data_IF_315402619467
#
_entry.id   IF_315402619467
#
_cell.length_a   1.000
_cell.length_b   1.000
_cell.length_c   1.000
_cell.angle_alpha   90.00
_cell.angle_beta   90.00
_cell.angle_gamma   90.00
#
_symmetry.space_group_name_H-M   'P 1'
#
loop_
_entity.id
_entity.type
_entity.pdbx_description
1 polymer ?
#
# COMPACT_ATOMS: atom_id res chain seq x y z
N UNK A 1 7.67 0.49 10.32
CA UNK A 1 8.03 1.65 9.80
C UNK A 1 6.69 1.92 8.43
N UNK A 2 6.96 2.96 7.86
CA UNK A 2 5.70 3.01 7.09
C UNK A 2 5.13 1.71 6.02
N UNK A 3 6.27 0.97 5.53
CA UNK A 3 6.41 0.04 4.72
C UNK A 3 5.18 -1.07 4.78
N UNK A 4 4.93 -1.69 6.06
CA UNK A 4 3.86 -2.74 5.94
C UNK A 4 2.09 -2.05 5.66
N UNK A 5 2.01 -0.75 6.12
CA UNK A 5 0.88 0.01 5.58
C UNK A 5 0.74 0.59 4.25
N UNK A 6 1.95 0.20 3.55
CA UNK A 6 1.66 0.41 1.58
C UNK A 6 2.20 -1.23 1.64
N UNK A 7 2.69 -2.25 1.67
CA UNK A 7 2.26 -3.75 1.57
C UNK A 7 1.41 -4.57 2.26
N UNK A 8 0.78 -4.79 1.97
CA UNK A 8 -0.16 -5.83 2.83
C UNK A 8 0.00 -6.87 2.57
N UNK A 9 0.40 -7.92 3.22
CA UNK A 9 1.24 -8.95 2.79
C UNK A 9 0.31 -10.07 2.13
N UNK A 10 0.50 -10.56 1.51
CA UNK A 10 -0.29 -11.15 0.42
C UNK A 10 -1.57 -10.57 -0.39
N UNK A 11 -1.65 -9.68 -0.50
CA UNK A 11 -2.61 -8.58 -1.00
C UNK A 11 -2.46 -7.97 -1.80
N UNK A 12 -1.40 -6.78 -1.15
CA UNK A 12 -0.74 -5.70 -2.35
C UNK A 12 0.97 -5.95 -2.46
N UNK A 13 1.09 -7.39 -2.13
CA UNK A 13 2.81 -7.15 -2.23
C UNK A 13 3.05 -8.12 -0.90
N UNK A 14 4.53 -8.58 -1.14
CA UNK A 14 4.69 -9.75 -0.04
C UNK A 14 6.04 -9.17 0.79
N UNK A 15 5.90 -9.58 2.19
CA UNK A 15 6.94 -9.01 2.92
C UNK A 15 7.58 -9.54 3.08
N UNK A 16 8.88 -9.38 3.49
CA UNK A 16 10.22 -10.27 4.16
C UNK A 16 11.33 -9.71 4.74
N UNK A 17 11.72 -10.32 6.03
CA UNK A 17 12.87 -10.25 7.11
C UNK A 17 13.89 -10.30 7.29
N UNK A 18 14.36 -11.21 5.89
CA UNK A 18 15.60 -11.56 5.68
C UNK A 18 16.23 -11.48 4.37
N UNK A 19 17.41 -11.69 3.68
CA UNK A 19 17.95 -11.93 2.38
C UNK A 19 17.17 -13.10 1.13
N UNK A 20 16.79 -14.19 2.14
CA UNK A 20 17.09 -15.39 1.69
C UNK A 20 14.78 -15.08 1.69
N UNK A 21 14.44 -15.05 2.58
CA UNK A 21 12.77 -14.89 2.50
C UNK A 21 12.50 -13.74 1.21
N UNK A 22 13.34 -12.61 0.92
CA UNK A 22 13.09 -11.84 -0.31
C UNK A 22 13.78 -12.33 -1.02
N UNK A 23 14.71 -13.06 -1.96
CA UNK A 23 14.68 -14.18 -2.93
C UNK A 23 13.27 -15.25 -2.81
N UNK A 24 13.22 -15.72 -2.08
CA UNK A 24 11.75 -16.69 -2.43
C UNK A 24 11.15 -15.89 -2.76
N UNK A 25 10.67 -14.87 -2.03
CA UNK A 25 9.28 -13.87 -2.09
C UNK A 25 9.13 -13.75 -4.22
N UNK A 26 10.55 -13.10 -4.30
CA UNK A 26 10.13 -13.04 -5.77
C UNK A 26 10.94 -13.90 -6.68
N UNK A 27 11.21 -15.46 -6.47
CA UNK A 27 11.14 -16.51 -7.89
C UNK A 27 9.66 -16.98 -7.29
N UNK A 28 9.12 -16.78 -6.06
CA UNK A 28 7.60 -16.77 -6.18
C UNK A 28 6.73 -16.08 -7.30
N UNK A 29 7.08 -14.84 -7.37
CA UNK A 29 6.35 -13.83 -8.22
C UNK A 29 6.52 -14.23 -9.31
N UNK A 30 7.78 -14.27 -9.89
CA UNK A 30 8.20 -14.55 -11.28
C UNK A 30 7.35 -16.12 -11.64
N UNK A 31 7.90 -17.06 -10.82
CA UNK A 31 6.82 -18.33 -11.17
C UNK A 31 5.11 -18.62 -11.37
N UNK A 32 4.51 -17.32 -10.91
CA UNK A 32 3.14 -17.36 -10.35
C UNK A 32 3.00 -16.04 -10.90
N UNK A 33 3.06 -15.53 -12.50
CA UNK A 33 2.64 -14.53 -12.85
C UNK A 33 0.81 -14.14 -12.80
N UNK A 34 0.19 -14.77 -12.49
CA UNK A 34 -0.89 -14.39 -12.25
C UNK A 34 -1.63 -13.97 -11.05
N UNK A 35 -0.63 -14.76 -9.88
CA UNK A 35 -0.64 -14.05 -8.59
C UNK A 35 0.49 -12.77 -8.63
N UNK A 36 1.03 -12.78 -9.21
CA UNK A 36 1.80 -10.93 -9.30
C UNK A 36 0.91 -10.14 -10.02
N UNK A 37 0.39 -9.86 -11.01
CA UNK A 37 -0.90 -9.34 -11.61
C UNK A 37 -1.65 -9.13 -10.28
N UNK A 38 -2.58 -10.06 -9.96
CA UNK A 38 -3.58 -10.04 -8.41
C UNK A 38 -3.06 -8.59 -7.57
N UNK A 39 -1.60 -8.92 -7.33
CA UNK A 39 -0.92 -8.35 -6.05
C UNK A 39 -0.65 -6.89 -6.86
N UNK A 40 -0.15 -6.62 -7.85
CA UNK A 40 -0.22 -5.33 -8.54
C UNK A 40 -1.70 -4.73 -8.53
N UNK A 41 -2.75 -5.23 -9.20
CA UNK A 41 -4.05 -4.48 -9.45
C UNK A 41 -4.43 -4.15 -7.98
N UNK A 42 -4.43 -4.97 -7.32
CA UNK A 42 -4.49 -4.93 -5.78
C UNK A 42 -3.69 -3.62 -5.03
N UNK A 43 -2.48 -3.79 -5.00
CA UNK A 43 -1.41 -2.65 -4.35
C UNK A 43 -1.98 -1.30 -5.33
N UNK A 44 -2.58 -1.18 -6.84
CA UNK A 44 -3.01 0.12 -7.65
C UNK A 44 -4.20 0.42 -7.10
N UNK A 45 -4.94 -0.38 -6.53
CA UNK A 45 -6.27 0.35 -5.73
C UNK A 45 -5.87 0.77 -4.11
N UNK A 46 -5.04 -0.12 -3.79
CA UNK A 46 -4.49 0.41 -2.55
C UNK A 46 -4.36 1.92 -2.39
N UNK A 47 -3.26 2.38 -3.00
CA UNK A 47 -2.30 3.47 -4.02
C UNK A 47 -3.64 4.86 -3.83
N UNK A 48 -4.91 4.09 -4.86
CA UNK A 48 -5.58 5.03 -5.08
C UNK A 48 -6.73 5.21 -3.77
N UNK A 49 -6.73 4.39 -3.09
CA UNK A 49 -7.43 4.85 -1.92
C UNK A 49 -7.19 5.61 -1.12
N UNK A 50 -6.03 5.12 -0.59
CA UNK A 50 -5.17 5.77 0.62
C UNK A 50 -4.12 6.57 0.25
N UNK A 51 -3.20 6.86 -0.74
CA UNK A 51 -1.99 7.38 -0.95
C UNK A 51 -2.03 8.24 -2.03
N UNK A 52 -2.79 9.09 -2.67
CA UNK A 52 -3.01 10.00 -3.35
C UNK A 52 -2.89 11.33 -3.17
N UNK A 53 -2.15 12.31 -3.37
CA UNK A 53 -1.91 13.48 -2.98
C UNK A 53 -3.66 14.11 -3.00
N UNK A 54 -4.37 14.17 -3.68
CA UNK A 54 -5.67 14.65 -3.75
C UNK A 54 -6.84 14.14 -2.78
N UNK A 55 -6.24 12.97 -2.25
CA UNK A 55 -7.00 12.32 -0.93
C UNK A 55 -6.00 12.62 0.11
N UNK A 56 -4.86 13.17 0.47
CA UNK A 56 -4.21 13.50 1.41
C UNK A 56 -4.46 14.97 1.41
N UNK A 57 -4.61 16.02 0.77
CA UNK A 57 -5.41 17.68 0.98
C UNK A 57 -6.26 17.43 1.38
N UNK A 58 -7.63 16.74 1.06
CA UNK A 58 -8.75 16.49 1.20
C UNK A 58 -8.76 16.30 2.54
N UNK A 59 -7.84 15.46 3.23
CA UNK A 59 -7.92 14.64 4.36
C UNK A 59 -7.63 16.13 5.68
N UNK A 60 -6.85 16.84 5.11
CA UNK A 60 -5.72 18.11 5.43
C UNK A 60 -7.05 18.93 5.64
N UNK A 61 -7.61 19.29 4.54
CA UNK A 61 -8.71 20.48 4.76
C UNK A 61 -10.09 20.13 5.35
N UNK A 62 -10.61 18.48 5.76
CA UNK A 62 -11.70 18.34 6.63
C UNK A 62 -10.95 18.74 7.75
N UNK A 63 -9.44 18.02 8.40
CA UNK A 63 -8.93 18.51 9.92
C UNK A 63 -8.96 20.22 10.10
N UNK A 64 -8.82 20.95 8.65
CA UNK A 64 -8.47 22.41 9.15
C UNK A 64 -10.07 22.78 9.81
N UNK A 65 -11.02 22.34 8.78
CA UNK A 65 -12.08 22.86 9.17
C UNK A 65 -12.85 22.16 10.36
N UNK A 66 -12.27 21.23 10.73
CA UNK A 66 -13.05 20.76 11.93
C UNK A 66 -12.29 21.50 13.47
N UNK A 67 -11.11 21.38 13.29
CA UNK A 67 -10.24 22.58 14.22
C UNK A 67 -10.42 24.15 14.12
N UNK A 68 -10.93 24.66 13.47
CA UNK A 68 -11.44 25.85 13.18
C UNK A 68 -12.91 26.29 13.68
N UNK A 69 -13.65 25.02 13.20
CA UNK A 69 -15.05 24.87 12.83
C UNK A 69 -15.55 24.54 14.77
N UNK A 70 -14.71 24.67 15.35
CA UNK A 70 -15.06 24.44 16.94
C UNK A 70 -14.53 26.00 18.03
N UNK A 71 -14.66 26.77 17.60
CA UNK A 71 -14.69 28.49 17.80
C UNK A 71 -16.16 28.89 18.26
#
# INVERSE_FOLDING_TARGET
GGIPRQVIHKHTGLLAHSVEGTAYQIRYLLSNPSIAHRLGEQGHEHVRENFLITTNAKRYLTLFLHLLGHS
#
